data_IF_508850126347
#
_entry.id   IF_508850126347
#
_cell.length_a   1.000
_cell.length_b   1.000
_cell.length_c   1.000
_cell.angle_alpha   90.00
_cell.angle_beta   90.00
_cell.angle_gamma   90.00
#
_symmetry.space_group_name_H-M   'P 1'
#
loop_
_entity.id
_entity.type
_entity.pdbx_description
1 polymer ?
#
# COMPACT_ATOMS: atom_id res chain seq x y z
N UNK A 1 0.86 -15.76 21.26
CA UNK A 1 1.63 -14.77 20.69
C UNK A 1 0.15 -13.62 20.72
N UNK A 2 -0.09 -12.53 21.62
CA UNK A 2 -0.97 -11.54 21.37
C UNK A 2 -0.69 -10.41 21.01
N UNK A 3 0.04 -9.93 20.25
CA UNK A 3 0.28 -8.91 19.05
C UNK A 3 1.40 -9.36 18.21
N UNK A 4 1.04 -10.06 17.45
CA UNK A 4 1.28 -10.31 16.22
C UNK A 4 1.49 -8.99 14.90
N UNK A 5 1.45 -7.69 15.03
CA UNK A 5 1.28 -6.43 14.46
C UNK A 5 2.14 -6.01 14.29
N UNK A 6 2.89 -5.82 15.62
CA UNK A 6 4.30 -5.36 16.12
C UNK A 6 5.41 -5.49 15.53
N UNK A 7 5.86 -7.55 15.54
CA UNK A 7 7.02 -7.71 14.98
C UNK A 7 6.35 -8.02 13.28
N UNK A 8 5.48 -8.36 12.54
CA UNK A 8 5.07 -8.25 11.51
C UNK A 8 5.64 -6.57 10.82
N UNK A 9 5.55 -5.45 11.20
CA UNK A 9 5.70 -4.30 10.68
C UNK A 9 7.16 -3.84 11.28
N UNK A 10 7.47 -4.62 12.31
CA UNK A 10 9.22 -4.48 12.53
C UNK A 10 10.24 -5.13 11.25
N UNK A 11 9.54 -6.28 10.79
CA UNK A 11 9.84 -7.48 9.52
C UNK A 11 9.72 -6.43 8.29
N UNK A 12 8.88 -5.64 8.15
CA UNK A 12 8.15 -4.87 6.84
C UNK A 12 9.37 -3.92 6.76
N UNK A 13 9.81 -2.98 7.98
CA UNK A 13 10.31 -1.64 8.42
C UNK A 13 11.95 -2.13 7.70
N UNK A 14 12.82 -3.52 8.35
CA UNK A 14 14.01 -3.86 8.32
C UNK A 14 13.89 -4.29 7.17
N UNK A 15 13.31 -4.72 6.38
CA UNK A 15 13.52 -5.55 4.84
C UNK A 15 13.15 -3.98 3.66
N UNK A 16 12.36 -2.78 3.85
CA UNK A 16 12.39 -1.66 3.18
C UNK A 16 13.59 -1.02 3.69
N UNK A 17 14.33 -0.74 4.41
CA UNK A 17 15.47 -0.33 5.35
C UNK A 17 16.59 -0.96 4.34
N UNK A 18 16.74 -2.23 4.17
CA UNK A 18 17.70 -3.13 3.30
C UNK A 18 17.39 -2.99 2.04
N UNK A 19 15.99 -2.26 1.28
CA UNK A 19 15.77 -2.87 -0.11
C UNK A 19 15.77 -1.69 -0.56
N UNK A 20 15.53 -0.06 -0.09
CA UNK A 20 15.92 1.16 -0.55
C UNK A 20 17.76 1.64 -0.28
N UNK A 21 18.35 0.54 -1.01
CA UNK A 21 19.73 1.07 -1.36
C UNK A 21 19.63 0.89 -2.29
N UNK A 22 18.69 1.83 -3.39
CA UNK A 22 18.63 2.40 -4.73
C UNK A 22 19.74 3.62 -5.19
N UNK A 23 20.24 3.05 -6.73
CA UNK A 23 20.99 4.27 -7.32
C UNK A 23 20.53 4.53 -8.62
N UNK A 24 21.04 5.52 -9.32
CA UNK A 24 20.53 5.80 -10.44
C UNK A 24 21.15 4.81 -11.61
N UNK A 25 20.50 4.51 -12.06
CA UNK A 25 20.97 3.47 -13.40
C UNK A 25 20.46 3.72 -14.94
N UNK A 26 20.87 3.65 -15.77
CA UNK A 26 20.31 4.05 -17.08
C UNK A 26 19.91 2.86 -17.92
N UNK A 27 18.90 2.94 -18.64
CA UNK A 27 18.77 1.81 -19.08
C UNK A 27 19.55 1.12 -20.24
N UNK A 28 20.08 -0.27 -19.98
CA UNK A 28 20.44 -0.98 -21.12
C UNK A 28 20.13 -1.26 -22.30
N UNK A 29 19.13 -1.30 -22.61
CA UNK A 29 17.77 -1.47 -24.20
C UNK A 29 17.79 -0.58 -24.86
N UNK A 30 17.41 0.94 -23.78
CA UNK A 30 17.11 1.61 -24.68
C UNK A 30 17.82 2.77 -24.27
N UNK A 31 18.33 3.60 -25.49
CA UNK A 31 19.13 4.61 -25.44
C UNK A 31 18.83 5.91 -24.80
N UNK A 32 19.83 6.67 -24.17
CA UNK A 32 19.23 7.73 -22.84
C UNK A 32 17.75 7.76 -22.17
N UNK A 33 16.87 6.34 -21.98
CA UNK A 33 16.03 6.18 -21.14
C UNK A 33 16.82 6.08 -19.88
N UNK A 34 16.25 6.46 -19.19
CA UNK A 34 15.88 5.83 -17.80
C UNK A 34 14.64 5.18 -16.84
N UNK A 35 14.65 4.29 -16.78
CA UNK A 35 13.31 3.52 -16.08
C UNK A 35 13.15 2.89 -14.85
N UNK A 36 12.27 2.57 -14.23
CA UNK A 36 12.33 2.23 -12.83
C UNK A 36 12.22 0.14 -13.53
N UNK A 37 13.32 -0.15 -12.97
CA UNK A 37 14.15 -1.47 -13.75
C UNK A 37 12.76 -2.61 -13.10
N UNK A 38 12.10 -2.83 -11.71
CA UNK A 38 11.55 -3.04 -11.08
C UNK A 38 9.92 -3.39 -11.88
N UNK A 39 9.36 -2.35 -12.96
CA UNK A 39 8.37 -2.28 -13.76
C UNK A 39 8.87 -2.77 -14.99
N UNK A 40 10.35 -2.43 -15.88
CA UNK A 40 10.41 -3.11 -17.07
C UNK A 40 10.44 -4.25 -17.12
N UNK A 41 11.46 -5.16 -16.04
CA UNK A 41 11.84 -6.21 -16.31
C UNK A 41 12.14 -7.34 -17.35
N UNK A 42 13.00 -5.95 -18.26
CA UNK A 42 13.93 -6.58 -19.38
C UNK A 42 14.90 -6.78 -18.96
N UNK A 43 15.93 -6.40 -17.94
CA UNK A 43 17.51 -6.74 -17.46
C UNK A 43 17.21 -7.46 -15.88
N UNK A 44 17.81 -8.76 -16.42
CA UNK A 44 17.32 -9.52 -14.99
C UNK A 44 18.79 -9.28 -14.54
N UNK A 45 19.81 -9.01 -14.53
CA UNK A 45 21.05 -8.93 -13.60
C UNK A 45 20.84 -7.84 -12.61
N UNK A 46 19.98 -7.06 -12.83
CA UNK A 46 19.23 -5.67 -11.52
C UNK A 46 18.18 -6.31 -10.91
N UNK A 47 16.95 -7.37 -11.32
CA UNK A 47 16.47 -7.50 -10.78
C UNK A 47 16.89 -8.44 -9.00
N UNK A 48 16.06 -7.64 -7.99
CA UNK A 48 16.44 -8.83 -6.81
C UNK A 48 15.60 -9.38 -6.65
N UNK A 49 15.62 -10.72 -5.32
CA UNK A 49 14.48 -11.76 -5.28
C UNK A 49 13.40 -10.86 -4.72
N UNK A 50 12.31 -11.22 -5.32
CA UNK A 50 11.21 -10.78 -4.40
C UNK A 50 11.18 -11.40 -3.14
N UNK A 51 10.68 -10.77 -2.18
CA UNK A 51 10.03 -11.08 -0.78
C UNK A 51 8.62 -11.12 -0.24
N UNK A 52 8.67 -12.11 0.54
CA UNK A 52 7.38 -11.77 0.61
C UNK A 52 6.86 -11.68 2.47
N UNK A 53 6.39 -11.07 2.99
CA UNK A 53 6.06 -10.69 4.33
C UNK A 53 4.12 -11.07 4.84
N UNK A 54 4.59 -11.86 5.62
CA UNK A 54 3.27 -12.24 5.72
C UNK A 54 2.71 -12.04 6.96
N UNK A 55 1.50 -11.28 7.66
CA UNK A 55 1.15 -11.69 8.93
C UNK A 55 0.22 -12.85 9.11
N UNK A 56 -0.32 -13.12 8.53
CA UNK A 56 -1.56 -14.36 7.96
C UNK A 56 -1.82 -14.23 6.16
N UNK A 57 -2.81 -15.41 6.09
CA UNK A 57 -3.24 -15.68 4.72
C UNK A 57 -3.87 -14.17 4.27
N UNK A 58 -4.51 -13.29 4.76
CA UNK A 58 -5.22 -12.25 4.30
C UNK A 58 -4.21 -10.83 4.32
N UNK A 59 -3.22 -10.96 4.77
CA UNK A 59 -2.24 -9.78 5.59
C UNK A 59 -0.86 -9.93 4.90
N UNK A 60 -0.34 -9.65 4.10
CA UNK A 60 0.59 -9.75 3.79
C UNK A 60 1.35 -8.55 2.76
N UNK A 61 2.88 -8.63 2.71
CA UNK A 61 3.14 -7.53 1.95
C UNK A 61 4.56 -7.79 1.01
N UNK A 62 4.50 -7.72 -0.44
CA UNK A 62 5.28 -8.13 -1.48
C UNK A 62 6.37 -7.06 -1.42
N UNK A 63 8.14 -7.37 -1.60
CA UNK A 63 9.01 -6.05 -1.71
C UNK A 63 9.66 -6.54 -3.03
N UNK A 64 9.48 -6.12 -4.02
CA UNK A 64 9.96 -6.64 -5.10
C UNK A 64 11.02 -5.26 -5.50
N UNK A 65 12.66 -5.46 -5.41
CA UNK A 65 13.96 -4.91 -5.59
C UNK A 65 14.67 -5.04 -6.75
N UNK A 66 14.94 -3.34 -7.30
CA UNK A 66 15.80 -3.42 -8.30
C UNK A 66 16.86 -2.68 -8.23
N UNK A 67 17.73 -2.55 -8.95
CA UNK A 67 19.19 -1.17 -8.47
C UNK A 67 18.57 -0.09 -8.72
N UNK A 68 17.81 0.37 -9.35
CA UNK A 68 16.65 1.23 -9.29
C UNK A 68 15.78 2.21 -8.76
N UNK A 69 15.30 0.92 -8.36
CA UNK A 69 13.70 1.22 -8.00
C UNK A 69 13.04 0.03 -7.37
N UNK A 70 12.34 0.05 -6.01
CA UNK A 70 11.47 -0.72 -5.56
C UNK A 70 9.97 -1.02 -5.81
N UNK A 71 9.21 -2.02 -5.55
CA UNK A 71 7.66 -2.14 -5.78
C UNK A 71 7.22 -2.21 -4.23
N UNK A 72 6.88 -1.89 -3.37
CA UNK A 72 6.10 -2.10 -2.71
C UNK A 72 4.35 -2.12 -2.76
N UNK A 73 4.08 -3.73 -2.65
CA UNK A 73 2.50 -4.13 -2.93
C UNK A 73 1.97 -4.72 -1.33
N UNK A 74 0.88 -3.91 -1.01
CA UNK A 74 0.37 -4.28 0.43
C UNK A 74 -1.22 -5.06 0.20
N UNK A 75 -1.76 -6.40 0.98
CA UNK A 75 -2.67 -6.83 0.74
C UNK A 75 -2.74 -6.51 2.68
N UNK A 76 -4.47 -5.97 2.42
CA UNK A 76 -4.98 -5.08 3.34
C UNK A 76 -5.95 -5.82 3.76
N UNK A 77 -6.02 -6.34 5.40
CA UNK A 77 -6.80 -7.32 5.85
C UNK A 77 -8.55 -6.72 5.78
N UNK A 78 -9.22 -7.89 4.94
CA UNK A 78 -10.58 -7.51 5.04
C UNK A 78 -11.80 -8.19 5.43
N UNK A 79 -12.18 -8.44 6.44
CA UNK A 79 -12.76 -9.44 7.34
C UNK A 79 -14.33 -10.09 6.57
N UNK A 80 -15.29 -8.60 6.07
CA UNK A 80 -16.04 -8.81 5.58
C UNK A 80 -16.68 -8.29 4.33
N UNK A 81 -17.44 -8.39 3.61
CA UNK A 81 -17.97 -7.72 2.20
C UNK A 81 -18.03 -6.32 2.09
N UNK A 82 -18.43 -5.79 3.70
CA UNK A 82 -18.05 -4.26 3.85
C UNK A 82 -17.15 -3.74 3.81
N UNK A 83 -16.29 -4.07 4.59
CA UNK A 83 -14.47 -3.96 4.37
C UNK A 83 -13.98 -4.06 3.64
N UNK A 84 -14.43 -5.13 2.52
CA UNK A 84 -13.60 -5.06 0.68
C UNK A 84 -14.03 -4.19 -0.01
N UNK A 85 -15.51 -3.79 0.20
CA UNK A 85 -15.82 -2.42 -0.88
C UNK A 85 -15.06 -1.16 -0.09
N UNK A 86 -15.25 -1.03 1.18
CA UNK A 86 -14.79 0.42 1.92
C UNK A 86 -12.60 0.37 1.56
N UNK A 87 -12.27 -0.36 1.50
CA UNK A 87 -10.76 -1.38 1.51
C UNK A 87 -10.51 -0.44 -0.06
N UNK A 88 -11.63 -1.41 -1.16
CA UNK A 88 -11.65 -0.97 -2.36
C UNK A 88 -11.37 0.35 -2.68
N UNK A 89 -12.78 1.25 -2.89
CA UNK A 89 -13.04 2.54 -2.81
C UNK A 89 -11.52 3.29 -2.17
N UNK A 90 -11.41 3.27 -1.09
CA UNK A 90 -10.67 3.99 -0.14
C UNK A 90 -8.98 4.22 -0.78
N UNK A 91 -8.61 2.85 -1.20
CA UNK A 91 -7.64 2.39 -2.44
C UNK A 91 -7.55 2.92 -3.43
N UNK A 92 -9.19 2.69 -4.33
CA UNK A 92 -9.10 3.95 -5.45
C UNK A 92 -8.82 5.14 -5.62
N UNK A 93 -9.50 5.67 -4.31
CA UNK A 93 -9.73 7.59 -3.93
C UNK A 93 -8.18 7.54 -3.73
N UNK A 94 -6.80 7.17 -3.08
CA UNK A 94 -5.94 7.03 -2.94
C UNK A 94 -4.78 6.89 -4.45
N UNK A 95 -4.69 6.20 -5.19
CA UNK A 95 -4.41 6.07 -6.79
C UNK A 95 -5.25 6.89 -7.43
N UNK A 96 -6.06 7.36 -7.38
CA UNK A 96 -6.14 8.44 -8.29
C UNK A 96 -6.13 9.94 -8.29
N UNK A 97 -5.21 10.28 -6.77
CA UNK A 97 -4.37 11.18 -6.42
C UNK A 97 -2.78 11.12 -6.56
N UNK A 98 -2.46 10.16 -7.20
CA UNK A 98 -1.13 9.24 -7.61
C UNK A 98 -0.22 10.09 -8.17
N UNK A 99 -0.36 10.98 -9.12
CA UNK A 99 -0.10 12.84 -9.18
C UNK A 99 0.75 13.40 -8.38
N UNK A 100 -0.61 13.80 -6.96
CA UNK A 100 0.09 14.71 -6.01
C UNK A 100 1.06 13.66 -4.70
N UNK A 101 0.67 12.22 -5.46
CA UNK A 101 1.31 11.34 -4.68
C UNK A 101 2.52 10.61 -5.10
N UNK A 102 3.60 10.86 -5.41
CA UNK A 102 4.29 10.55 -6.06
C UNK A 102 4.93 9.35 -6.33
N UNK A 103 5.14 8.50 -4.92
CA UNK A 103 5.38 7.24 -4.72
C UNK A 103 4.55 6.16 -4.79
N UNK A 104 2.94 6.38 -5.31
CA UNK A 104 2.13 5.71 -5.46
C UNK A 104 2.16 5.31 -6.99
N UNK A 105 1.27 3.98 -6.91
CA UNK A 105 1.32 3.49 -8.13
C UNK A 105 -0.12 3.24 -8.72
N UNK A 106 -0.66 4.17 -9.68
CA UNK A 106 -2.15 4.48 -10.68
C UNK A 106 -2.83 2.97 -10.43
N UNK A 107 -2.04 1.76 -10.32
CA UNK A 107 -2.68 0.86 -10.40
C UNK A 107 -2.07 -0.25 -9.42
N UNK A 108 -2.76 -1.07 -8.70
CA UNK A 108 -1.90 -1.94 -7.67
C UNK A 108 -1.61 -3.26 -9.05
N UNK A 109 -0.75 -4.18 -8.04
CA UNK A 109 -0.44 -5.42 -8.73
C UNK A 109 -1.33 -6.46 -8.24
N UNK A 110 -1.45 -6.69 -9.55
CA UNK A 110 -2.60 -7.89 -8.93
C UNK A 110 -2.73 -9.17 -8.05
N UNK A 111 -3.81 -9.24 -6.98
CA UNK A 111 -3.80 -10.36 -6.56
C UNK A 111 -3.38 -9.26 -5.22
N UNK A 112 -3.20 -7.36 -4.89
CA UNK A 112 -2.70 -7.05 -3.63
C UNK A 112 -4.12 -5.61 -4.34
N UNK A 113 -3.87 -4.69 -3.07
CA UNK A 113 -5.06 -4.03 -2.41
C UNK A 113 -4.41 -2.21 -3.32
N UNK A 114 -3.11 -2.34 -2.77
CA UNK A 114 -2.27 -1.15 -3.42
C UNK A 114 -0.68 -1.06 -3.60
N UNK A 115 -0.35 -0.68 -4.54
CA UNK A 115 1.38 -0.10 -4.44
C UNK A 115 1.72 0.83 -4.20
N UNK A 116 2.97 0.78 -3.92
CA UNK A 116 3.77 1.88 -4.51
C UNK A 116 5.28 1.65 -5.25
N UNK A 117 5.35 2.78 -5.78
CA UNK A 117 6.63 2.71 -6.75
C UNK A 117 7.53 3.57 -6.23
N UNK A 118 8.84 2.85 -5.75
CA UNK A 118 9.92 3.64 -5.36
C UNK A 118 10.80 4.17 -5.86
N UNK A 119 11.54 5.10 -6.60
CA UNK A 119 12.83 5.14 -7.60
C UNK A 119 14.16 6.00 -6.73
N UNK A 120 14.83 5.48 -7.56
CA UNK A 120 16.57 6.78 -7.30
C UNK A 120 15.90 8.02 -6.74
N UNK A 121 14.62 8.36 -8.01
CA UNK A 121 14.85 9.89 -7.54
C UNK A 121 13.69 10.30 -6.35
N UNK A 122 13.50 9.62 -6.12
CA UNK A 122 13.04 9.66 -4.82
C UNK A 122 13.64 9.93 -3.45
N UNK A 123 14.77 8.91 -3.51
CA UNK A 123 15.81 9.11 -2.70
C UNK A 123 16.57 9.94 -2.62
N UNK A 124 16.84 10.56 -3.74
CA UNK A 124 17.50 11.52 -4.03
C UNK A 124 16.90 13.21 -3.40
N UNK A 125 15.58 13.10 -3.61
CA UNK A 125 15.02 14.42 -2.99
C UNK A 125 14.23 13.55 -1.48
N UNK A 126 14.04 13.19 -1.24
CA UNK A 126 13.87 12.43 0.08
C UNK A 126 13.90 11.93 1.02
N UNK A 127 14.31 11.89 2.47
CA UNK A 127 15.23 11.10 3.23
C UNK A 127 14.59 9.64 2.79
N UNK A 128 15.36 8.46 2.89
CA UNK A 128 14.90 7.06 2.88
C UNK A 128 14.25 6.54 4.28
N UNK A 129 14.54 7.32 5.02
CA UNK A 129 13.90 6.67 6.53
C UNK A 129 12.78 7.21 6.44
N UNK A 130 12.35 8.30 6.09
CA UNK A 130 11.04 9.08 6.09
C UNK A 130 9.87 8.74 5.10
N UNK A 131 10.84 7.94 4.01
CA UNK A 131 9.81 6.73 3.39
C UNK A 131 9.61 5.44 3.76
N UNK A 132 10.63 5.21 4.45
CA UNK A 132 9.99 3.73 5.22
C UNK A 132 9.14 4.04 6.25
N UNK A 133 9.23 5.75 7.14
CA UNK A 133 8.42 5.79 8.28
C UNK A 133 6.94 5.89 7.72
N UNK A 134 6.64 6.83 6.67
CA UNK A 134 5.71 6.45 6.13
C UNK A 134 5.05 5.33 5.49
N UNK A 135 5.66 4.40 4.83
CA UNK A 135 4.73 3.32 4.20
C UNK A 135 4.36 2.25 5.92
N UNK A 136 4.91 2.66 7.05
CA UNK A 136 4.86 1.82 8.02
C UNK A 136 3.57 2.61 8.66
N UNK A 137 3.71 3.65 8.46
CA UNK A 137 2.59 4.35 8.97
C UNK A 137 1.11 4.49 8.36
N UNK A 138 1.52 4.24 6.52
CA UNK A 138 -0.03 3.76 6.00
C UNK A 138 0.01 2.44 6.49
N UNK A 139 0.52 1.67 6.60
CA UNK A 139 -0.28 0.12 7.15
C UNK A 139 -0.41 0.18 8.72
N UNK A 140 -0.11 0.78 9.36
CA UNK A 140 -0.78 1.31 10.48
C UNK A 140 -1.87 2.16 10.85
N UNK A 141 -2.05 2.95 9.76
CA UNK A 141 -3.41 3.66 9.79
C UNK A 141 -4.72 3.39 9.05
N UNK A 142 -4.12 2.26 7.83
CA UNK A 142 -5.23 1.79 7.01
C UNK A 142 -6.27 0.99 7.68
N UNK A 143 -5.99 0.78 8.48
CA UNK A 143 -6.89 -0.60 9.57
C UNK A 143 -7.22 0.05 10.14
N UNK A 144 -6.98 1.57 10.91
CA UNK A 144 -7.72 2.27 11.41
C UNK A 144 -9.04 2.71 10.73
N UNK A 145 -8.75 3.35 9.72
CA UNK A 145 -9.47 3.87 8.78
C UNK A 145 -10.37 3.23 8.03
N UNK A 146 -10.35 2.18 7.85
CA UNK A 146 -11.19 1.03 7.31
C UNK A 146 -12.25 0.84 8.12
N UNK A 147 -11.64 0.55 9.64
CA UNK A 147 -12.62 0.53 10.69
C UNK A 147 -13.22 1.29 11.20
N UNK A 148 -12.87 2.38 11.13
CA UNK A 148 -13.53 4.27 11.29
C UNK A 148 -14.68 4.08 10.26
N UNK A 149 -14.41 4.09 9.25
CA UNK A 149 -15.62 3.90 8.05
C UNK A 149 -16.48 2.91 7.86
N UNK A 150 -16.06 1.76 8.55
CA UNK A 150 -17.39 0.95 8.67
C UNK A 150 -18.74 1.19 10.03
N UNK A 151 -17.70 1.86 10.96
CA UNK A 151 -18.57 2.40 12.26
C UNK A 151 -19.37 3.38 11.71
N UNK A 152 -18.83 4.65 11.43
CA UNK A 152 -19.34 5.71 10.72
C UNK A 152 -21.04 5.17 9.79
N UNK A 153 -20.53 4.28 8.79
CA UNK A 153 -21.41 3.65 8.12
C UNK A 153 -22.46 2.74 8.46
N UNK A 154 -22.25 2.09 9.97
CA UNK A 154 -23.34 1.32 10.71
C UNK A 154 -24.44 2.35 11.68
N UNK A 155 -23.45 3.64 11.85
CA UNK A 155 -24.26 4.77 12.76
C UNK A 155 -24.96 5.34 12.20
N UNK A 156 -24.52 5.68 10.86
CA UNK A 156 -25.54 6.59 9.83
C UNK A 156 -26.77 5.34 9.18
N UNK A 157 -26.56 4.36 9.03
CA UNK A 157 -27.60 3.67 8.01
C UNK A 157 -28.70 3.54 9.72
N UNK A 158 -27.60 3.33 11.32
CA UNK A 158 -28.92 3.24 12.01
C UNK A 158 -30.12 4.70 12.52
N UNK A 159 -29.30 5.64 11.92
CA UNK A 159 -29.64 7.33 12.28
C UNK A 159 -31.22 7.06 11.37
N UNK A 160 -30.83 6.32 9.77
CA UNK A 160 -31.72 6.51 8.77
C UNK A 160 -32.39 5.42 8.97
N UNK A 161 -32.50 4.62 9.39
CA UNK A 161 -33.53 3.25 9.98
C UNK A 161 -34.75 4.06 10.91
N UNK A 162 -33.89 4.30 11.42
CA UNK A 162 -34.53 5.38 12.83
C UNK A 162 -36.01 6.61 12.57
N UNK A 163 -35.21 7.37 11.86
CA UNK A 163 -35.72 8.55 11.29
C UNK A 163 -36.82 8.02 10.52
N UNK A 164 -36.90 7.16 9.47
CA UNK A 164 -37.82 6.50 8.40
C UNK A 164 -38.88 6.35 9.59
N UNK A 165 -38.59 4.84 10.40
CA UNK A 165 -39.31 4.37 10.98
C UNK A 165 -40.41 5.58 12.20
N UNK A 166 -39.70 6.66 12.79
CA UNK A 166 -40.29 7.45 13.16
C UNK A 166 -41.45 8.64 12.81
N UNK A 167 -41.25 8.42 11.21
CA UNK A 167 -42.60 9.12 10.12
C UNK A 167 -43.80 8.42 10.27
N UNK A 168 -43.52 6.83 11.07
CA UNK A 168 -44.95 5.71 10.39
C UNK A 168 -45.12 5.19 11.83
N UNK A 169 -44.34 5.40 12.82
CA UNK A 169 -44.55 4.80 14.60
C UNK A 169 -45.66 5.69 15.04
N UNK A 170 -46.06 6.98 14.83
CA UNK A 170 -47.00 7.81 15.68
C UNK A 170 -48.69 7.62 14.89
N UNK A 171 -48.92 6.26 14.18
CA UNK A 171 -50.63 6.49 14.00
C UNK A 171 -50.92 4.92 14.77
#
# INVERSE_FOLDING_TARGET
MSNTLRPYLMAVRSTLTAALCVENFASQVVEKHNIPEVEAQTTNEVLLNPLIISRNENEQVLIESSFNSVRVSIRIKQADDIERILCHKFTRFLMQRAENFIILRRKPIKGYDISFLITNFHTELMFKHKLVDFIIQFMEDVDKEISEMKLSLNARARIVAESYLSQWGDK
#
